data_IF_178965228223
#
_entry.id   IF_178965228223
#
_cell.length_a   1.000
_cell.length_b   1.000
_cell.length_c   1.000
_cell.angle_alpha   90.00
_cell.angle_beta   90.00
_cell.angle_gamma   90.00
#
_symmetry.space_group_name_H-M   'P 1'
#
loop_
_entity.id
_entity.type
_entity.pdbx_description
1 polymer ?
#
# COMPACT_ATOMS: atom_id res chain seq x y z
N UNK A 1 14.85 -6.91 0.97
CA UNK A 1 14.99 -6.89 -0.58
C UNK A 1 13.83 -6.83 -1.42
N UNK A 2 13.17 -6.06 -2.78
CA UNK A 2 12.45 -5.71 -3.77
C UNK A 2 12.39 -6.97 -3.74
N UNK A 3 11.00 -7.32 -3.95
CA UNK A 3 10.77 -9.04 -4.91
C UNK A 3 9.46 -8.44 -6.11
N UNK A 4 9.63 -8.89 -7.40
CA UNK A 4 9.24 -7.90 -8.51
C UNK A 4 8.01 -9.54 -8.90
N UNK A 5 6.64 -9.39 -9.36
CA UNK A 5 5.79 -10.48 -9.92
C UNK A 5 5.40 -9.71 -11.68
N UNK A 6 4.79 -10.37 -12.06
CA UNK A 6 4.65 -10.51 -13.50
C UNK A 6 3.15 -10.81 -13.56
N UNK A 7 2.18 -10.21 -14.08
CA UNK A 7 0.96 -10.55 -14.53
C UNK A 7 0.24 -10.23 -16.11
N UNK A 8 0.16 -11.06 -16.82
CA UNK A 8 -0.39 -10.54 -17.91
C UNK A 8 -2.21 -11.03 -18.03
N UNK A 9 -2.85 -9.91 -18.93
CA UNK A 9 -4.33 -10.14 -18.70
C UNK A 9 -4.54 -9.69 -20.15
N UNK A 10 -5.54 -10.52 -20.45
CA UNK A 10 -6.21 -10.16 -21.90
C UNK A 10 -7.75 -10.69 -21.76
N UNK A 11 -8.50 -11.89 -22.39
CA UNK A 11 -9.50 -12.63 -22.04
C UNK A 11 -9.15 -13.83 -20.98
N UNK A 12 -8.18 -14.04 -20.91
CA UNK A 12 -7.59 -14.80 -19.74
C UNK A 12 -6.19 -13.83 -19.08
N UNK A 13 -6.51 -14.35 -17.51
CA UNK A 13 -5.02 -14.08 -16.73
C UNK A 13 -4.12 -14.95 -16.84
N UNK A 14 -2.73 -14.44 -16.25
CA UNK A 14 -1.79 -15.81 -16.18
C UNK A 14 -0.81 -14.77 -15.40
N UNK A 15 -0.48 -15.74 -14.26
CA UNK A 15 0.76 -15.17 -13.49
C UNK A 15 1.96 -15.96 -14.31
N UNK A 16 2.98 -14.65 -15.13
CA UNK A 16 4.00 -15.14 -15.58
C UNK A 16 5.20 -15.23 -14.65
N UNK A 17 5.02 -14.94 -13.09
CA UNK A 17 6.24 -14.82 -12.59
C UNK A 17 5.60 -14.49 -11.15
N UNK A 18 5.76 -14.92 -10.06
CA UNK A 18 5.37 -14.66 -8.84
C UNK A 18 6.47 -13.76 -8.00
N UNK A 19 6.10 -13.29 -6.63
CA UNK A 19 6.95 -12.27 -6.16
C UNK A 19 8.52 -12.80 -6.22
N UNK A 20 9.63 -12.62 -7.04
CA UNK A 20 10.60 -12.70 -6.93
C UNK A 20 11.82 -11.71 -6.68
N UNK A 21 13.03 -11.80 -5.73
CA UNK A 21 13.94 -11.01 -5.46
C UNK A 21 15.42 -11.06 -6.98
N UNK A 22 15.11 -12.23 -7.97
CA UNK A 22 15.95 -12.63 -8.97
C UNK A 22 15.25 -11.58 -10.11
N UNK A 23 16.24 -10.11 -9.76
CA UNK A 23 16.50 -9.31 -10.84
C UNK A 23 16.39 -9.69 -12.23
N UNK A 24 17.35 -10.94 -12.71
CA UNK A 24 17.95 -11.52 -14.49
C UNK A 24 16.64 -12.48 -14.57
N UNK A 25 15.58 -12.94 -13.82
CA UNK A 25 14.54 -13.79 -13.85
C UNK A 25 13.23 -12.80 -14.22
N UNK A 26 13.22 -11.73 -13.41
CA UNK A 26 11.96 -10.96 -13.82
C UNK A 26 12.46 -10.16 -15.04
N UNK A 27 13.69 -9.44 -15.17
CA UNK A 27 13.91 -8.69 -16.80
C UNK A 27 13.37 -9.74 -18.20
N UNK A 28 14.06 -11.18 -17.37
CA UNK A 28 13.99 -12.05 -18.31
C UNK A 28 12.22 -12.53 -19.46
N UNK A 29 11.33 -12.25 -17.84
CA UNK A 29 10.17 -13.11 -18.13
C UNK A 29 9.63 -11.25 -19.02
N UNK A 30 9.71 -10.28 -18.23
CA UNK A 30 9.26 -9.43 -18.65
C UNK A 30 9.65 -8.74 -20.68
N UNK A 31 10.95 -9.04 -20.84
CA UNK A 31 11.19 -8.87 -21.99
C UNK A 31 11.11 -10.06 -23.27
N UNK A 32 10.16 -10.63 -22.92
CA UNK A 32 9.88 -12.18 -23.35
C UNK A 32 7.94 -12.16 -23.19
N UNK A 33 7.91 -11.25 -22.96
CA UNK A 33 6.10 -11.93 -22.25
C UNK A 33 5.39 -11.53 -23.56
N UNK A 34 4.65 -12.85 -24.28
CA UNK A 34 3.56 -12.68 -24.86
C UNK A 34 3.06 -12.10 -25.31
N UNK A 35 2.64 -11.35 -26.15
CA UNK A 35 1.92 -10.10 -26.90
C UNK A 35 0.43 -11.17 -26.91
N UNK A 36 -0.72 -10.87 -26.58
CA UNK A 36 -1.89 -10.99 -27.21
C UNK A 36 -2.94 -10.08 -27.58
N UNK A 37 -3.12 -10.69 -29.02
CA UNK A 37 -4.21 -9.74 -29.89
C UNK A 37 -5.45 -9.74 -29.46
N UNK A 38 -5.62 -10.33 -28.94
CA UNK A 38 -7.57 -10.36 -28.45
C UNK A 38 -7.89 -8.56 -27.39
N UNK A 39 -8.78 -8.70 -28.21
CA UNK A 39 -9.74 -7.57 -28.39
C UNK A 39 -10.48 -7.24 -26.33
N UNK A 40 -10.45 -8.23 -25.94
CA UNK A 40 -10.83 -8.16 -24.76
C UNK A 40 -9.53 -8.04 -23.39
N UNK A 41 -9.88 -7.20 -22.63
CA UNK A 41 -9.46 -6.97 -20.67
C UNK A 41 -10.38 -7.04 -19.75
N UNK A 42 -9.67 -8.00 -19.32
CA UNK A 42 -10.38 -8.64 -17.81
C UNK A 42 -9.68 -8.15 -16.83
N UNK A 43 -9.83 -6.85 -16.74
CA UNK A 43 -9.20 -6.11 -15.45
C UNK A 43 -9.64 -6.79 -13.73
N UNK A 44 -10.44 -7.63 -14.16
CA UNK A 44 -11.24 -8.08 -12.45
C UNK A 44 -10.63 -9.21 -12.43
N UNK A 45 -10.10 -10.13 -13.58
CA UNK A 45 -8.84 -11.16 -13.27
C UNK A 45 -8.08 -10.91 -13.15
N UNK A 46 -6.81 -9.99 -13.35
CA UNK A 46 -5.66 -9.57 -13.55
C UNK A 46 -5.79 -8.99 -12.05
N UNK A 47 -6.50 -8.24 -11.46
CA UNK A 47 -6.78 -7.83 -9.97
C UNK A 47 -7.08 -9.09 -9.06
N UNK A 48 -8.20 -10.16 -8.90
CA UNK A 48 -7.97 -10.90 -8.28
C UNK A 48 -6.48 -11.94 -8.61
N UNK A 49 -6.27 -12.18 -9.59
CA UNK A 49 -4.34 -12.98 -9.39
C UNK A 49 -3.44 -12.22 -8.53
N UNK A 50 -3.50 -10.59 -8.49
CA UNK A 50 -2.55 -9.83 -7.93
C UNK A 50 -2.77 -10.05 -6.30
N UNK A 51 -4.02 -10.31 -5.78
CA UNK A 51 -4.80 -10.62 -4.59
C UNK A 51 -4.22 -11.96 -4.25
N UNK A 52 -4.13 -12.77 -5.19
CA UNK A 52 -4.12 -14.50 -4.52
C UNK A 52 -2.56 -14.43 -4.76
N UNK A 53 -1.55 -13.13 -5.16
CA UNK A 53 0.12 -13.28 -5.04
C UNK A 53 0.29 -12.49 -3.73
N UNK A 54 -0.84 -11.55 -3.56
CA UNK A 54 -0.59 -11.19 -1.63
C UNK A 54 -0.57 -11.82 -0.75
N UNK A 55 -1.45 -12.72 -1.08
CA UNK A 55 -2.61 -13.57 0.09
C UNK A 55 -1.19 -14.85 0.33
N UNK A 56 -0.46 -15.33 -0.68
CA UNK A 56 0.63 -16.02 -0.72
C UNK A 56 1.74 -15.85 -0.44
N UNK A 57 2.51 -14.55 -0.30
CA UNK A 57 3.64 -13.99 -0.43
C UNK A 57 3.82 -12.59 0.17
N UNK A 58 2.74 -11.79 0.67
CA UNK A 58 3.15 -10.60 1.18
C UNK A 58 3.47 -10.47 2.46
N UNK A 59 4.10 -9.41 2.89
CA UNK A 59 4.49 -9.58 3.97
C UNK A 59 3.99 -8.04 4.34
N UNK A 60 2.99 -7.89 6.04
CA UNK A 60 2.99 -6.54 6.57
C UNK A 60 3.71 -5.51 6.40
N UNK A 61 4.98 -5.51 7.01
CA UNK A 61 6.15 -5.32 7.14
C UNK A 61 6.89 -4.27 5.93
N UNK A 62 6.31 -4.42 4.72
CA UNK A 62 6.89 -3.84 3.92
C UNK A 62 5.48 -3.06 3.03
N UNK A 63 5.80 -2.63 1.83
CA UNK A 63 4.46 -2.40 1.45
C UNK A 63 4.46 -2.64 -0.10
N UNK A 64 3.00 -3.15 0.01
CA UNK A 64 2.67 -3.77 -1.20
C UNK A 64 2.32 -2.94 -2.51
N UNK A 65 2.55 -2.84 -3.75
CA UNK A 65 2.25 -2.05 -4.49
C UNK A 65 1.85 -2.79 -5.63
N UNK A 66 0.26 -2.89 -6.71
CA UNK A 66 0.33 -3.40 -7.63
C UNK A 66 0.39 -2.25 -8.66
N UNK A 67 0.71 -2.53 -9.91
CA UNK A 67 0.81 -1.36 -10.74
C UNK A 67 -0.11 -1.97 -11.64
N UNK A 68 -1.05 -1.41 -12.42
CA UNK A 68 -1.68 -1.64 -13.76
C UNK A 68 -1.51 -1.14 -14.71
N UNK A 69 -1.17 -1.64 -16.01
CA UNK A 69 -1.16 -0.73 -16.54
C UNK A 69 -2.10 -1.41 -18.42
N UNK A 70 -2.54 -0.46 -18.57
CA UNK A 70 -3.28 -1.30 -20.18
C UNK A 70 -4.08 0.21 -20.90
N UNK A 71 -4.20 -0.39 -22.37
CA UNK A 71 -4.91 0.58 -23.22
C UNK A 71 -6.37 0.45 -23.23
N UNK A 72 -7.07 -0.32 -23.37
CA UNK A 72 -8.64 -1.33 -23.05
C UNK A 72 -9.05 -0.96 -22.12
N UNK A 73 -10.26 -0.88 -21.86
CA UNK A 73 -11.68 -0.55 -20.82
C UNK A 73 -11.59 -2.15 -20.70
N UNK A 74 -11.76 -2.41 -19.52
CA UNK A 74 -12.26 -3.58 -18.64
C UNK A 74 -14.04 -3.98 -19.29
N UNK A 75 -13.98 -4.89 -20.17
CA UNK A 75 -14.93 -5.61 -20.79
C UNK A 75 -15.41 -6.62 -20.61
N UNK A 76 -14.63 -7.45 -20.29
CA UNK A 76 -15.27 -8.93 -19.75
C UNK A 76 -14.73 -8.69 -18.34
N UNK A 77 -15.54 -10.42 -17.77
CA UNK A 77 -14.76 -10.54 -16.01
C UNK A 77 -16.00 -9.87 -15.34
N UNK A 78 -16.30 -9.07 -15.49
CA UNK A 78 -17.74 -7.81 -14.64
C UNK A 78 -16.65 -7.03 -13.98
N UNK A 79 -17.42 -6.25 -12.91
CA UNK A 79 -16.89 -5.11 -12.38
C UNK A 79 -15.29 -5.34 -11.93
N UNK A 80 -14.44 -4.22 -12.19
CA UNK A 80 -13.44 -4.69 -11.36
C UNK A 80 -13.08 -3.88 -9.76
N UNK A 81 -14.02 -3.19 -9.50
CA UNK A 81 -14.35 -2.72 -8.56
C UNK A 81 -14.33 -3.38 -7.50
N UNK A 82 -14.55 -4.36 -6.96
CA UNK A 82 -14.63 -5.06 -5.87
C UNK A 82 -12.84 -5.86 -5.81
N UNK A 83 -12.92 -5.96 -6.72
CA UNK A 83 -11.36 -6.51 -6.59
C UNK A 83 -10.46 -5.83 -6.05
N UNK A 84 -10.24 -4.47 -6.91
CA UNK A 84 -9.60 -3.40 -6.06
C UNK A 84 -9.91 -2.70 -4.90
N UNK A 85 -11.17 -2.97 -4.55
CA UNK A 85 -11.39 -2.58 -3.01
C UNK A 85 -10.76 -3.33 -2.03
N UNK A 86 -10.57 -4.99 -2.44
CA UNK A 86 -10.61 -6.35 -1.85
C UNK A 86 -8.37 -6.25 -1.93
N UNK A 87 -7.55 -5.48 -3.00
CA UNK A 87 -6.20 -5.39 -3.16
C UNK A 87 -6.00 -4.25 -1.72
N UNK A 88 -6.72 -2.94 -1.96
CA UNK A 88 -6.89 -1.97 -1.03
C UNK A 88 -6.82 -1.86 0.24
N UNK A 89 -7.86 -3.08 0.72
CA UNK A 89 -7.84 -3.65 2.01
C UNK A 89 -7.17 -4.58 2.59
N UNK A 90 -6.18 -5.06 1.69
CA UNK A 90 -5.16 -5.96 2.12
C UNK A 90 -3.90 -4.87 2.33
N UNK A 91 -4.27 -3.86 2.10
CA UNK A 91 -3.07 -2.94 1.89
C UNK A 91 -2.15 -2.70 0.79
N UNK A 92 -2.53 -3.12 -0.19
CA UNK A 92 -1.90 -2.43 -1.55
C UNK A 92 -2.07 -1.68 -2.02
N UNK A 93 -1.29 -0.69 -2.51
CA UNK A 93 -0.95 0.94 -2.95
C UNK A 93 -1.22 0.41 -4.28
N UNK A 94 -2.56 0.56 -4.76
CA UNK A 94 -2.94 0.37 -6.51
C UNK A 94 -2.86 1.52 -7.14
N UNK A 95 -1.59 1.72 -8.03
CA UNK A 95 -1.17 2.18 -8.82
C UNK A 95 -2.02 1.74 -10.25
N UNK A 96 -2.64 3.00 -10.92
CA UNK A 96 -3.35 2.63 -12.83
C UNK A 96 -2.47 3.41 -13.17
N UNK A 97 -2.20 3.09 -14.85
CA UNK A 97 -1.90 3.57 -15.88
C UNK A 97 -2.68 3.23 -16.93
N UNK A 98 -3.45 4.07 -17.65
CA UNK A 98 -3.88 4.27 -18.96
C UNK A 98 -2.99 4.73 -19.96
N UNK A 99 -2.89 4.18 -21.27
CA UNK A 99 -1.84 4.46 -22.23
C UNK A 99 -2.60 4.70 -23.96
N UNK A 100 -2.70 5.52 -24.34
CA UNK A 100 -3.15 5.99 -25.77
C UNK A 100 -4.56 6.86 -25.34
N UNK A 101 -5.08 6.81 -26.76
CA UNK A 101 -6.27 8.02 -26.99
C UNK A 101 -7.35 7.61 -26.43
N UNK A 102 -7.33 5.78 -25.82
CA UNK A 102 -8.62 5.95 -24.94
C UNK A 102 -8.30 5.83 -23.53
N UNK A 103 -6.96 6.63 -23.01
CA UNK A 103 -6.99 6.30 -21.50
C UNK A 103 -7.21 7.30 -20.80
N UNK A 104 -8.25 8.76 -22.09
CA UNK A 104 -9.16 9.16 -20.92
C UNK A 104 -10.51 8.74 -21.19
N UNK A 105 -10.85 7.84 -22.01
CA UNK A 105 -11.58 7.13 -22.85
C UNK A 105 -12.12 5.71 -20.65
N UNK A 106 -10.96 5.22 -20.32
CA UNK A 106 -10.72 4.35 -19.16
C UNK A 106 -11.35 5.18 -18.19
N UNK A 107 -12.62 5.84 -17.84
CA UNK A 107 -13.66 6.62 -17.04
C UNK A 107 -12.93 5.49 -15.76
N UNK A 108 -12.82 4.69 -15.53
CA UNK A 108 -13.23 3.69 -14.46
C UNK A 108 -11.52 3.56 -13.49
N UNK A 109 -10.33 3.70 -14.26
CA UNK A 109 -8.69 3.56 -13.49
C UNK A 109 -8.73 4.12 -12.53
N UNK A 110 -9.08 5.33 -12.75
CA UNK A 110 -8.88 6.89 -11.06
C UNK A 110 -10.29 6.31 -9.74
N UNK A 111 -10.90 5.47 -10.24
CA UNK A 111 -11.96 5.03 -9.06
C UNK A 111 -11.25 4.05 -8.54
N UNK A 112 -10.32 3.00 -9.04
CA UNK A 112 -9.63 1.56 -8.18
C UNK A 112 -7.90 1.92 -7.91
N UNK A 113 -7.71 3.30 -8.60
CA UNK A 113 -6.50 3.64 -7.88
C UNK A 113 -6.52 3.95 -6.55
N UNK A 114 -5.38 3.67 -5.62
CA UNK A 114 -5.04 4.18 -4.36
C UNK A 114 -5.37 6.09 -4.27
N UNK A 115 -5.84 6.67 -3.34
CA UNK A 115 -5.73 7.64 -2.68
C UNK A 115 -4.59 8.70 -2.55
N UNK A 116 -4.16 9.92 -3.17
CA UNK A 116 -4.87 11.01 -3.90
C UNK A 116 -4.92 10.21 -5.56
N UNK A 117 -5.74 10.93 -6.07
CA UNK A 117 -5.37 10.38 -7.64
C UNK A 117 -4.85 10.97 -8.04
N UNK A 118 -4.15 11.94 -7.74
CA UNK A 118 -2.82 12.56 -8.99
C UNK A 118 -2.02 11.93 -7.88
N UNK A 119 -1.11 11.27 -7.69
CA UNK A 119 -0.15 10.01 -7.03
C UNK A 119 -0.61 8.82 -7.39
N UNK A 120 -1.50 8.34 -7.84
CA UNK A 120 -1.63 7.00 -8.51
C UNK A 120 -2.38 6.73 -9.57
N UNK A 121 -2.62 7.66 -9.97
CA UNK A 121 -3.75 7.56 -11.71
C UNK A 121 -2.52 8.24 -12.67
N UNK A 122 -2.45 7.74 -13.31
CA UNK A 122 -1.81 8.24 -14.88
C UNK A 122 -2.57 7.79 -16.47
N UNK A 123 -2.52 9.00 -16.80
CA UNK A 123 -3.35 9.03 -18.75
C UNK A 123 -2.19 9.39 -19.11
N UNK A 124 -2.16 8.67 -19.88
CA UNK A 124 -0.63 8.48 -21.18
C UNK A 124 -1.08 8.79 -22.67
N UNK A 125 -0.94 9.51 -23.52
CA UNK A 125 -1.38 9.60 -24.70
C UNK A 125 -0.78 8.30 -25.53
N UNK A 126 0.25 8.14 -25.10
CA UNK A 126 1.00 6.92 -26.23
C UNK A 126 1.76 6.08 -25.07
N UNK A 127 2.64 4.99 -25.41
CA UNK A 127 3.76 4.09 -24.49
C UNK A 127 5.11 5.00 -25.01
N UNK A 128 5.26 6.17 -25.90
CA UNK A 128 6.53 6.48 -25.64
C UNK A 128 6.56 7.72 -24.08
N UNK A 129 5.18 8.16 -24.00
CA UNK A 129 4.96 8.57 -22.70
C UNK A 129 5.54 7.86 -21.38
N UNK A 130 5.30 6.86 -21.76
CA UNK A 130 5.84 5.76 -20.04
C UNK A 130 7.72 6.17 -19.81
N UNK A 131 8.61 5.96 -20.76
CA UNK A 131 9.76 6.54 -20.75
C UNK A 131 9.76 8.03 -20.20
N UNK A 132 9.02 9.01 -19.65
CA UNK A 132 9.21 10.11 -19.38
C UNK A 132 8.50 10.12 -17.75
N UNK A 133 7.25 9.12 -17.94
CA UNK A 133 6.57 9.03 -16.54
C UNK A 133 7.78 8.36 -15.67
N UNK A 134 8.07 6.88 -15.96
CA UNK A 134 8.78 6.02 -15.34
C UNK A 134 9.77 6.20 -14.13
N UNK A 135 10.68 7.26 -14.57
CA UNK A 135 11.83 7.39 -14.01
C UNK A 135 11.28 8.53 -12.62
N UNK A 136 10.01 9.49 -12.67
CA UNK A 136 9.19 9.75 -11.48
C UNK A 136 8.46 8.76 -11.00
N UNK A 137 7.75 8.21 -11.32
CA UNK A 137 6.58 7.14 -10.69
C UNK A 137 7.97 5.88 -9.97
N UNK A 138 8.48 5.21 -10.53
CA UNK A 138 9.32 4.62 -9.81
C UNK A 138 10.28 4.72 -8.70
N UNK A 139 11.52 6.37 -9.28
CA UNK A 139 11.74 6.41 -7.93
C UNK A 139 11.31 7.35 -6.99
N UNK A 140 10.26 7.97 -7.02
CA UNK A 140 9.64 9.14 -5.89
C UNK A 140 8.27 8.49 -5.12
N UNK A 141 7.19 7.67 -6.56
CA UNK A 141 6.14 7.66 -5.88
C UNK A 141 6.38 6.06 -4.92
N UNK A 142 6.88 5.10 -6.37
CA UNK A 142 6.45 3.97 -5.78
C UNK A 142 7.68 3.51 -4.85
N UNK A 143 9.18 3.69 -5.12
CA UNK A 143 9.89 3.51 -3.97
C UNK A 143 9.67 4.37 -2.67
N UNK A 144 8.82 5.56 -3.00
CA UNK A 144 8.61 6.01 -1.51
C UNK A 144 7.04 6.00 -1.15
N UNK A 145 6.69 4.71 -1.57
CA UNK A 145 5.26 4.36 -0.55
C UNK A 145 5.39 3.67 0.61
N UNK A 146 4.72 4.71 1.29
CA UNK A 146 4.07 3.48 3.03
C UNK A 146 3.81 2.26 2.55
N UNK A 147 3.49 1.72 3.50
CA UNK A 147 3.30 -0.01 3.87
C UNK A 147 1.98 0.14 4.28
N UNK A 148 0.91 0.49 3.99
CA UNK A 148 -0.49 0.35 4.23
C UNK A 148 -0.85 -0.75 5.30
N UNK A 149 -1.43 -0.21 6.68
CA UNK A 149 -1.47 -1.56 7.89
C UNK A 149 -3.69 -1.63 7.99
N UNK A 150 -3.57 -2.28 7.76
CA UNK A 150 -5.11 -3.45 7.73
C UNK A 150 -5.38 -2.97 9.22
N UNK A 151 -6.95 -2.91 8.81
CA UNK A 151 -7.27 -2.24 10.29
C UNK A 151 -7.50 -3.51 11.05
N UNK A 152 -7.21 -5.06 10.76
CA UNK A 152 -7.88 -5.90 11.75
C UNK A 152 -6.27 -6.34 12.16
N UNK A 153 -4.92 -5.47 11.76
CA UNK A 153 -3.65 -5.92 12.59
C UNK A 153 -3.90 -4.19 13.58
N UNK A 154 -2.99 -4.87 14.61
CA UNK A 154 -2.37 -3.59 15.19
C UNK A 154 -0.91 -3.53 15.85
N UNK A 155 -0.27 -4.55 15.30
CA UNK A 155 1.33 -4.96 16.14
C UNK A 155 1.69 -5.04 14.99
N UNK A 156 2.93 -4.62 14.59
CA UNK A 156 4.04 -4.52 13.01
C UNK A 156 5.43 -4.81 13.64
N UNK A 157 6.04 -6.05 13.58
CA UNK A 157 7.01 -5.98 13.48
C UNK A 157 8.36 -5.89 12.61
N UNK A 158 9.21 -5.12 12.89
CA UNK A 158 9.86 -4.20 12.03
C UNK A 158 11.26 -3.89 12.38
N UNK A 159 11.98 -4.25 11.73
CA UNK A 159 13.95 -3.78 12.15
C UNK A 159 13.83 -2.44 11.04
N UNK A 160 15.12 -1.59 11.31
CA UNK A 160 15.56 -0.50 10.74
C UNK A 160 16.59 -0.49 10.57
N UNK A 161 17.59 -0.13 10.01
CA UNK A 161 19.19 0.85 9.80
C UNK A 161 19.57 1.45 10.38
N UNK A 162 20.84 1.86 10.94
CA UNK A 162 20.69 3.25 10.84
C UNK A 162 20.64 4.10 9.72
N UNK A 163 20.41 5.45 9.95
CA UNK A 163 19.95 6.51 8.89
C UNK A 163 18.60 6.24 7.95
N UNK A 164 18.14 4.43 7.93
CA UNK A 164 17.17 4.38 6.79
C UNK A 164 16.06 4.98 7.96
N UNK A 165 14.84 5.04 6.74
CA UNK A 165 13.00 5.07 7.23
C UNK A 165 12.55 4.12 7.19
N UNK A 166 11.54 3.31 7.80
CA UNK A 166 10.18 2.84 7.26
C UNK A 166 9.25 3.47 7.10
N UNK A 167 8.27 3.39 6.27
CA UNK A 167 6.88 4.65 6.29
C UNK A 167 5.55 3.64 6.43
N UNK A 168 4.97 4.14 7.49
CA UNK A 168 3.76 3.28 7.82
C UNK A 168 2.41 4.10 7.14
N UNK A 169 1.48 3.72 6.93
CA UNK A 169 0.02 4.64 6.80
C UNK A 169 -1.01 3.60 7.78
N UNK A 170 -1.64 4.38 9.01
CA UNK A 170 -2.62 3.68 9.62
C UNK A 170 -3.42 4.34 9.76
N UNK A 171 -4.57 3.82 9.88
CA UNK A 171 -6.10 4.16 9.81
C UNK A 171 -6.19 4.73 11.65
N UNK A 172 -6.91 5.50 11.48
CA UNK A 172 -7.08 6.72 12.76
C UNK A 172 -8.88 6.93 12.85
N UNK A 173 -9.05 6.42 14.27
CA UNK A 173 -11.08 6.80 14.41
C UNK A 173 -10.90 8.44 14.67
N UNK A 174 -11.68 9.33 14.11
CA UNK A 174 -11.64 10.25 14.17
C UNK A 174 -12.78 10.72 15.50
N UNK A 175 -13.41 9.84 16.20
CA UNK A 175 -14.05 10.20 17.14
C UNK A 175 -13.05 9.72 18.60
N UNK A 176 -12.46 8.41 18.48
CA UNK A 176 -11.62 8.38 19.38
C UNK A 176 -10.18 8.26 19.58
N UNK A 177 -9.61 8.64 18.84
CA UNK A 177 -7.95 9.72 18.47
C UNK A 177 -7.17 8.15 18.15
N UNK A 178 -6.10 8.51 18.32
CA UNK A 178 -5.37 7.50 18.13
C UNK A 178 -4.02 7.01 18.81
N UNK A 179 -3.69 5.93 19.81
CA UNK A 179 -2.55 5.69 20.28
C UNK A 179 -0.94 4.95 19.53
N UNK A 180 -0.18 5.50 19.29
CA UNK A 180 0.99 4.76 18.48
C UNK A 180 1.53 4.52 20.08
N UNK A 181 2.64 3.10 19.94
CA UNK A 181 3.48 2.90 20.84
C UNK A 181 4.75 2.23 19.60
N UNK A 182 5.99 2.74 19.58
CA UNK A 182 7.28 2.29 19.33
C UNK A 182 7.80 1.39 20.27
N UNK A 183 7.88 0.06 20.50
CA UNK A 183 8.68 -1.10 21.39
C UNK A 183 9.97 -1.24 20.52
N UNK A 184 10.98 -1.13 20.94
CA UNK A 184 12.56 -1.20 20.43
C UNK A 184 12.50 -3.08 21.31
N UNK A 185 13.41 -3.80 20.65
CA UNK A 185 13.42 -4.80 21.09
C UNK A 185 15.38 -4.82 21.17
N UNK A 186 15.76 -4.12 19.88
CA UNK A 186 17.21 -3.87 20.13
C UNK A 186 17.43 -2.45 19.52
N UNK A 187 18.52 -1.95 19.59
CA UNK A 187 18.73 -0.49 19.45
C UNK A 187 18.08 0.59 20.01
N UNK A 188 17.98 1.88 18.82
CA UNK A 188 17.29 2.67 18.91
C UNK A 188 16.30 3.36 17.87
N UNK A 189 15.43 4.46 17.96
CA UNK A 189 15.14 4.98 16.66
C UNK A 189 14.30 6.01 17.08
N UNK A 190 13.87 7.39 16.34
CA UNK A 190 12.80 8.40 16.09
C UNK A 190 11.83 7.71 15.07
N UNK A 191 10.81 8.02 15.87
CA UNK A 191 9.50 7.93 15.45
C UNK A 191 8.94 9.35 14.75
N UNK A 192 8.76 9.54 13.84
CA UNK A 192 7.93 10.83 13.59
C UNK A 192 6.58 10.19 12.93
N UNK A 193 5.37 11.20 13.14
CA UNK A 193 4.14 11.02 12.96
C UNK A 193 3.50 12.39 12.36
N UNK A 194 3.43 12.36 11.19
CA UNK A 194 2.25 13.37 10.43
C UNK A 194 0.85 13.10 10.00
N UNK A 195 -0.42 13.76 10.46
CA UNK A 195 -1.50 14.24 9.99
C UNK A 195 -1.90 14.34 8.63
N UNK A 196 -1.05 14.89 7.92
CA UNK A 196 -0.90 15.75 6.71
C UNK A 196 0.18 15.34 5.49
N UNK A 197 1.79 15.20 6.47
CA UNK A 197 2.61 14.58 5.21
C UNK A 197 2.69 13.47 4.88
N UNK A 198 3.12 12.69 3.92
CA UNK A 198 2.99 11.41 3.61
C UNK A 198 4.29 10.60 4.03
N UNK A 199 5.41 11.71 3.79
CA UNK A 199 6.73 11.35 4.20
C UNK A 199 7.24 12.22 5.25
N UNK A 200 7.07 11.64 6.53
CA UNK A 200 7.12 12.53 7.91
C UNK A 200 8.61 11.86 7.91
N UNK A 201 9.69 13.37 8.68
CA UNK A 201 10.76 13.13 8.73
C UNK A 201 11.00 14.22 9.63
N UNK A 202 12.44 14.34 10.08
CA UNK A 202 13.23 15.49 11.27
C UNK A 202 12.71 16.77 10.81
N UNK A 203 12.22 17.16 9.18
CA UNK A 203 12.14 18.38 8.68
C UNK A 203 10.36 18.92 8.71
N UNK A 204 9.71 18.30 8.86
CA UNK A 204 8.42 18.14 8.36
C UNK A 204 7.63 16.51 9.20
N UNK A 205 6.52 17.44 10.14
CA UNK A 205 5.90 16.26 11.03
C UNK A 205 5.31 17.16 11.93
N UNK A 206 4.30 16.25 12.72
CA UNK A 206 3.37 17.26 13.75
C UNK A 206 3.45 15.96 15.06
N UNK A 207 4.04 15.19 15.12
CA UNK A 207 4.38 14.59 16.58
C UNK A 207 5.52 13.85 16.46
N UNK A 208 6.62 13.85 17.86
CA UNK A 208 8.16 13.21 17.34
C UNK A 208 8.20 12.54 18.71
N UNK A 209 8.74 11.16 18.56
CA UNK A 209 9.56 10.49 19.94
C UNK A 209 10.53 9.90 19.56
N UNK A 210 11.31 9.81 20.90
CA UNK A 210 12.75 8.89 20.89
C UNK A 210 11.77 7.35 21.25
N UNK A 211 12.16 6.12 20.72
CA UNK A 211 12.73 4.96 21.39
C UNK A 211 13.65 4.21 21.82
N UNK A 212 14.04 3.46 22.47
CA UNK A 212 14.97 2.70 22.93
C UNK A 212 14.34 1.70 23.68
N UNK A 213 15.39 0.61 23.81
CA UNK A 213 14.93 -0.67 24.78
C UNK A 213 13.91 -0.74 26.14
N UNK A 214 14.37 0.40 26.71
CA UNK A 214 13.62 0.70 28.10
C UNK A 214 12.99 1.87 28.31
N UNK A 215 12.62 2.71 26.95
CA UNK A 215 11.82 3.68 26.89
C UNK A 215 11.33 4.01 25.74
N UNK A 216 10.18 3.06 25.41
CA UNK A 216 9.27 2.86 24.42
C UNK A 216 8.95 4.27 23.59
N UNK A 217 8.70 4.76 22.57
CA UNK A 217 8.25 6.25 21.98
C UNK A 217 6.78 5.69 22.23
N UNK A 218 6.34 6.68 22.73
CA UNK A 218 4.73 7.11 22.95
C UNK A 218 3.97 8.25 22.40
N UNK A 219 3.02 8.19 21.55
CA UNK A 219 2.16 9.24 20.61
C UNK A 219 0.81 9.12 21.07
N UNK A 220 -0.31 10.11 21.82
CA UNK A 220 -0.59 10.38 21.48
C UNK A 220 -1.97 11.32 20.66
N UNK A 221 -2.82 11.30 20.22
CA UNK A 221 -3.42 11.91 18.81
C UNK A 221 -4.76 11.89 18.99
N UNK A 222 -5.14 13.25 19.99
CA UNK A 222 -6.57 12.94 20.22
C UNK A 222 -7.42 13.39 18.63
N UNK A 223 -8.89 12.56 19.42
CA UNK A 223 -10.05 13.26 18.20
C UNK A 223 -9.61 14.95 17.67
N UNK A 224 -9.59 15.71 18.33
CA UNK A 224 -9.53 17.38 17.98
C UNK A 224 -8.53 17.25 17.37
N UNK A 225 -7.03 16.65 17.37
CA UNK A 225 -6.23 16.63 16.58
C UNK A 225 -6.30 16.19 14.93
N UNK A 226 -7.00 15.09 15.60
CA UNK A 226 -7.40 14.64 13.43
C UNK A 226 -8.85 15.11 12.91
N UNK A 227 -9.68 15.67 13.38
CA UNK A 227 -10.73 15.83 12.94
C UNK A 227 -10.03 17.48 12.41
N UNK A 228 -9.94 18.00 13.33
CA UNK A 228 -8.86 19.71 12.52
C UNK A 228 -7.73 19.41 11.43
N UNK A 229 -7.42 18.46 11.24
CA UNK A 229 -6.23 18.12 10.56
C UNK A 229 -7.11 17.28 9.22
N UNK A 230 -8.32 16.63 9.51
CA UNK A 230 -9.13 16.41 8.26
C UNK A 230 -10.50 17.53 7.52
N UNK A 231 -10.33 18.63 8.30
CA UNK A 231 -11.39 19.77 8.31
C UNK A 231 -11.43 19.98 6.47
N UNK A 232 -10.90 19.62 5.41
CA UNK A 232 -10.58 19.74 4.11
C UNK A 232 -11.36 18.80 3.45
N UNK A 233 -11.96 17.66 4.06
CA UNK A 233 -11.84 16.40 3.59
C UNK A 233 -13.22 16.24 3.51
N UNK A 234 -14.32 17.20 3.00
CA UNK A 234 -15.47 16.39 2.88
C UNK A 234 -16.11 15.42 1.75
N UNK A 235 -16.72 14.80 1.69
CA UNK A 235 -17.24 14.13 0.54
C UNK A 235 -18.69 14.68 0.31
N UNK A 236 -18.80 15.35 -0.83
CA UNK A 236 -20.16 16.18 -0.71
C UNK A 236 -20.91 14.89 -2.09
N UNK A 237 -21.55 14.64 -1.82
CA UNK A 237 -22.94 13.44 -2.25
C UNK A 237 -24.04 14.17 -3.22
N UNK A 238 -23.48 15.68 -2.48
CA UNK A 238 -25.05 16.77 -3.30
C UNK A 238 -24.61 18.46 -2.75
N UNK A 239 -24.51 19.11 -3.16
CA UNK A 239 -24.52 20.38 -2.83
C UNK A 239 -25.41 20.43 -0.94
N UNK A 240 -25.78 19.63 -0.45
CA UNK A 240 -26.48 19.14 0.71
C UNK A 240 -26.40 18.63 1.70
N UNK A 241 -25.76 17.44 1.01
CA UNK A 241 -24.66 16.14 1.42
C UNK A 241 -23.49 16.38 1.86
N UNK A 242 -23.10 16.47 3.29
CA UNK A 242 -21.68 16.19 3.60
C UNK A 242 -22.11 14.87 4.00
N UNK A 243 -20.81 13.86 3.81
CA UNK A 243 -20.31 12.93 4.69
C UNK A 243 -19.22 13.08 5.70
N UNK A 244 -19.71 13.00 6.40
CA UNK A 244 -18.23 12.96 7.70
C UNK A 244 -17.66 11.74 7.18
N UNK A 245 -16.28 11.52 7.36
CA UNK A 245 -15.66 10.99 7.32
C UNK A 245 -15.45 10.29 9.24
N UNK A 246 -15.16 8.57 8.79
CA UNK A 246 -15.05 8.04 9.88
C UNK A 246 -13.45 8.09 10.91
N UNK A 247 -12.93 8.03 9.72
CA UNK A 247 -11.47 7.70 10.11
C UNK A 247 -10.20 8.48 9.19
N UNK A 248 -9.26 8.58 9.50
CA UNK A 248 -8.76 9.30 8.92
C UNK A 248 -7.14 8.44 8.40
N UNK A 249 -6.30 9.21 8.02
CA UNK A 249 -4.87 8.40 7.95
C UNK A 249 -3.78 9.14 8.77
N UNK A 250 -2.98 8.69 9.27
CA UNK A 250 -2.03 8.83 9.94
C UNK A 250 -0.84 8.81 9.08
N UNK A 251 0.57 9.10 8.97
CA UNK A 251 1.66 8.84 8.13
C UNK A 251 2.57 8.69 9.27
N UNK A 252 3.37 7.60 9.76
CA UNK A 252 4.55 7.28 10.39
C UNK A 252 5.74 6.98 9.46
N UNK A 253 6.78 7.63 9.96
CA UNK A 253 8.22 7.17 9.77
C UNK A 253 9.26 6.89 10.58
N UNK A 254 9.72 5.88 10.69
CA UNK A 254 10.47 5.18 12.14
C UNK A 254 12.05 5.10 11.44
N UNK A 255 12.72 6.00 12.16
CA UNK A 255 14.11 6.12 12.00
C UNK A 255 15.23 5.36 12.30
N UNK A 256 16.31 4.78 12.00
CA UNK A 256 17.05 3.97 13.05
C UNK A 256 18.25 5.10 13.45
N UNK A 257 18.43 4.73 14.66
CA UNK A 257 19.68 5.33 15.00
C UNK A 257 20.99 4.52 15.29
N UNK A 258 20.62 3.06 16.01
CA UNK A 258 21.55 1.71 15.95
C UNK A 258 21.80 1.51 14.44
N UNK A 259 22.82 0.62 14.29
CA UNK A 259 23.39 0.19 13.17
C UNK A 259 22.78 -0.88 12.38
N UNK A 260 21.53 -1.53 13.88
CA UNK A 260 20.23 -2.40 13.35
C UNK A 260 19.57 -1.99 14.50
N UNK A 261 18.16 -1.70 14.49
CA UNK A 261 17.31 -1.60 15.47
C UNK A 261 15.88 -2.67 15.25
N UNK A 262 15.53 -3.23 16.46
CA UNK A 262 14.30 -4.27 16.10
C UNK A 262 13.35 -3.73 16.61
N UNK A 263 12.11 -3.60 16.35
CA UNK A 263 11.26 -3.20 17.14
C UNK A 263 9.86 -3.68 16.12
N UNK A 264 8.58 -2.94 17.25
CA UNK A 264 7.41 -3.64 17.02
C UNK A 264 6.92 -2.12 17.38
N UNK A 265 5.91 -1.86 16.51
CA UNK A 265 4.89 -0.46 15.96
C UNK A 265 3.36 -1.41 16.16
N UNK A 266 3.29 -1.07 17.69
CA UNK A 266 1.86 -1.14 18.06
C UNK A 266 0.87 0.08 18.29
N UNK A 267 -0.69 -0.45 17.85
CA UNK A 267 -1.36 1.24 17.21
C UNK A 267 -2.08 1.09 17.66
N UNK A 268 -3.09 1.31 18.57
CA UNK A 268 -4.68 1.25 18.78
C UNK A 268 -5.74 2.50 18.61
N UNK A 269 -6.43 1.64 17.65
CA UNK A 269 -7.37 2.86 16.96
C UNK A 269 -8.94 2.75 18.64
N UNK A 270 -8.67 3.68 19.62
CA UNK A 270 -9.54 3.19 20.33
C UNK A 270 -11.06 2.59 20.40
N UNK A 271 -11.19 2.36 19.69
CA UNK A 271 -12.64 1.61 19.80
C UNK A 271 -12.94 0.26 18.91
N UNK A 272 -13.35 -0.42 19.02
CA UNK A 272 -14.08 -1.81 18.93
C UNK A 272 -15.10 -1.28 18.08
N UNK A 273 -15.34 -1.75 16.70
CA UNK A 273 -16.25 -1.44 15.91
C UNK A 273 -16.84 -2.80 15.56
N UNK A 274 -17.93 -2.73 16.48
CA UNK A 274 -18.77 -3.73 16.36
C UNK A 274 -18.61 -5.24 15.45
N UNK A 275 -18.51 -6.54 15.72
CA UNK A 275 -19.06 -7.66 15.55
C UNK A 275 -19.84 -7.72 14.82
N UNK A 276 -19.90 -7.80 13.79
CA UNK A 276 -20.79 -8.35 12.27
C UNK A 276 -20.05 -9.57 12.44
N UNK A 277 -20.75 -10.81 13.02
CA UNK A 277 -19.93 -12.03 12.75
C UNK A 277 -20.04 -12.46 11.25
N UNK A 278 -19.06 -12.98 11.07
CA UNK A 278 -18.59 -13.56 9.85
C UNK A 278 -18.94 -14.99 10.17
N UNK A 279 -19.85 -15.64 9.35
CA UNK A 279 -20.50 -17.27 9.62
C UNK A 279 -19.22 -18.17 9.52
N UNK A 280 -19.08 -19.18 10.75
CA UNK A 280 -18.44 -19.86 11.06
C UNK A 280 -17.47 -20.74 10.01
N UNK A 281 -16.14 -21.31 9.60
CA UNK A 281 -15.32 -21.36 8.98
C UNK A 281 -14.11 -21.79 9.64
N UNK A 282 -14.40 -22.84 10.97
CA UNK A 282 -13.78 -23.63 11.43
C UNK A 282 -12.33 -24.06 10.46
N UNK A 283 -11.05 -23.93 11.04
CA UNK A 283 -9.64 -24.46 10.67
C UNK A 283 -8.95 -24.14 11.61
N UNK A 284 -8.60 -24.95 12.57
CA UNK A 284 -7.54 -25.44 13.42
C UNK A 284 -6.08 -25.07 12.71
N UNK A 285 -4.65 -24.23 13.14
CA UNK A 285 -3.67 -24.71 13.23
C UNK A 285 -2.64 -23.63 13.49
N UNK A 286 -2.19 -23.32 14.43
CA UNK A 286 -0.96 -22.16 14.74
C UNK A 286 0.02 -22.75 14.27
N UNK A 287 0.61 -22.02 13.63
CA UNK A 287 2.43 -22.14 13.35
C UNK A 287 3.02 -20.69 13.26
N UNK A 288 3.54 -20.77 14.24
CA UNK A 288 4.67 -20.19 14.96
C UNK A 288 5.89 -20.31 14.00
N UNK A 289 6.13 -19.45 13.26
CA UNK A 289 7.72 -19.68 11.90
C UNK A 289 8.70 -18.38 12.56
N UNK A 290 9.90 -18.99 13.01
CA UNK A 290 11.40 -18.47 13.45
C UNK A 290 11.95 -18.38 12.25
N UNK A 291 12.51 -16.87 11.91
CA UNK A 291 13.23 -16.94 10.49
C UNK A 291 14.58 -15.77 11.20
N UNK A 292 15.84 -16.35 11.30
CA UNK A 292 16.87 -15.79 11.48
C UNK A 292 17.57 -14.81 10.07
N UNK A 293 18.05 -13.72 9.95
CA UNK A 293 19.05 -13.05 9.02
C UNK A 293 18.15 -12.85 7.86
N UNK A 294 17.92 -11.28 7.90
CA UNK A 294 18.21 -9.90 7.06
C UNK A 294 17.94 -8.56 7.27
N UNK A 295 18.42 -7.44 7.14
CA UNK A 295 17.89 -6.13 7.66
C UNK A 295 17.65 -5.51 6.24
N UNK A 296 16.22 -5.14 6.23
CA UNK A 296 15.91 -3.81 5.48
C UNK A 296 15.37 -3.59 4.29
N UNK A 297 14.82 -3.01 3.28
CA UNK A 297 14.65 -2.23 2.24
C UNK A 297 13.72 -3.38 1.10
N UNK A 298 12.44 -3.42 1.10
CA UNK A 298 11.79 -4.00 -0.18
C UNK A 298 10.32 -3.45 -0.78
N UNK A 299 10.14 -3.46 -1.76
CA UNK A 299 8.56 -3.31 -1.87
C UNK A 299 8.20 -4.58 -3.26
N UNK A 300 7.22 -5.18 -2.53
CA UNK A 300 6.18 -5.83 -3.62
C UNK A 300 5.46 -5.76 -4.62
N UNK A 301 6.37 -5.39 -5.65
CA UNK A 301 5.56 -4.77 -6.62
C UNK A 301 4.72 -6.29 -7.27
N UNK A 302 3.67 -6.03 -8.07
CA UNK A 302 3.25 -6.67 -8.88
C UNK A 302 2.82 -5.96 -10.53
N UNK A 303 3.36 -6.22 -11.51
CA UNK A 303 2.71 -5.57 -12.69
C UNK A 303 1.63 -6.26 -13.29
N UNK A 304 0.85 -5.92 -13.74
CA UNK A 304 -0.42 -6.07 -14.25
C UNK A 304 -0.39 -5.29 -15.89
N UNK A 305 0.07 -6.40 -17.16
CA UNK A 305 0.28 -5.72 -18.44
C UNK A 305 -0.93 -6.19 -19.18
N UNK A 306 -1.47 -5.23 -19.97
CA UNK A 306 -2.74 -5.85 -21.04
C UNK A 306 -1.76 -4.59 -22.16
N UNK A 307 -2.51 -5.49 -23.23
CA UNK A 307 -1.18 -4.46 -25.16
C UNK A 307 -2.41 -4.99 -26.19
#
# INVERSE_FOLDING_TARGET
MNRFGIIRFSSDSVIFLNLTSDVEEAMNIAETLPYDSGENTNIFSGFNLAAKIFKNDGRIDVPLVALLITDGQANIGGDPTPAADELKSFGVNLFTIGVGVGAEATTDLHIWASSPNCMFYYSLNGYLQLASVFPELLNVQICGVSAVVPINQTSIPGVVEKDQSLFYQVPANLSTGLTIKLDINEGAAIIYVSLTSRLPSSADYDFVSNATENNPGHIYISPNQLQNAQSSSFIFISDFVKLEKSEATVFIAIVGISDLTNFTLDYEPHNNLVTIAPAEISTTAGISINIPGSPFTGILLSILVHF
#
